data_IF_394922078009
#
_entry.id   IF_394922078009
#
_cell.length_a   1.000
_cell.length_b   1.000
_cell.length_c   1.000
_cell.angle_alpha   90.00
_cell.angle_beta   90.00
_cell.angle_gamma   90.00
#
_symmetry.space_group_name_H-M   'P 1'
#
loop_
_entity.id
_entity.type
_entity.pdbx_description
1 polymer ?
#
# COMPACT_ATOMS: atom_id res chain seq x y z
N UNK A 1 -15.80 -38.52 5.47
CA UNK A 1 -16.35 -36.97 4.79
C UNK A 1 -16.33 -35.70 6.12
N UNK A 2 -15.23 -35.43 6.25
CA UNK A 2 -14.83 -34.64 6.98
C UNK A 2 -15.66 -33.26 7.10
N UNK A 3 -16.34 -33.02 7.91
CA UNK A 3 -17.28 -31.72 8.57
C UNK A 3 -16.24 -30.36 9.44
N UNK A 4 -15.93 -30.04 8.02
CA UNK A 4 -15.07 -28.42 8.29
C UNK A 4 -16.06 -27.43 9.33
N UNK A 5 -16.42 -27.85 10.42
CA UNK A 5 -17.10 -26.82 10.64
C UNK A 5 -16.96 -25.30 10.97
N UNK A 6 -18.03 -24.27 10.70
CA UNK A 6 -18.12 -23.07 10.20
C UNK A 6 -16.87 -22.31 11.81
N UNK A 7 -17.07 -23.11 12.92
CA UNK A 7 -16.02 -22.41 14.00
C UNK A 7 -14.61 -22.70 13.70
N UNK A 8 -14.34 -23.98 12.72
CA UNK A 8 -12.27 -23.83 12.42
C UNK A 8 -12.38 -22.70 11.47
N UNK A 9 -13.00 -22.04 10.85
CA UNK A 9 -13.17 -21.23 9.99
C UNK A 9 -12.61 -19.65 10.44
N UNK A 10 -13.35 -19.24 11.38
CA UNK A 10 -13.51 -17.99 11.87
C UNK A 10 -12.75 -17.71 12.99
N UNK A 11 -12.53 -19.19 13.27
CA UNK A 11 -10.56 -19.05 14.37
C UNK A 11 -9.42 -18.92 13.66
N UNK A 12 -9.35 -19.61 12.50
CA UNK A 12 -8.46 -19.64 11.82
C UNK A 12 -8.47 -17.89 10.59
N UNK A 13 -9.69 -17.21 10.71
CA UNK A 13 -9.37 -16.01 10.23
C UNK A 13 -9.14 -15.28 11.37
N UNK A 14 -9.26 -15.44 12.39
CA UNK A 14 -8.98 -14.18 13.87
C UNK A 14 -7.75 -14.67 13.99
N UNK A 15 -7.33 -15.70 13.71
CA UNK A 15 -5.46 -15.47 13.91
C UNK A 15 -4.75 -15.06 13.09
N UNK A 16 -5.50 -15.23 11.20
CA UNK A 16 -4.49 -14.53 10.40
C UNK A 16 -4.78 -13.20 10.49
N UNK A 17 -5.89 -12.60 11.04
CA UNK A 17 -6.13 -11.27 11.01
C UNK A 17 -4.97 -10.39 12.09
N UNK A 18 -4.82 -11.55 13.14
CA UNK A 18 -3.91 -10.93 14.22
C UNK A 18 -2.29 -11.36 13.85
N UNK A 19 -2.19 -12.39 13.25
CA UNK A 19 -0.83 -12.18 12.82
C UNK A 19 -0.54 -11.20 11.92
N UNK A 20 -1.34 -10.92 10.51
CA UNK A 20 -0.85 -10.08 9.94
C UNK A 20 -0.73 -8.64 10.77
N UNK A 21 -1.49 -7.94 11.61
CA UNK A 21 -1.10 -7.25 12.78
C UNK A 21 -0.18 -6.84 13.44
N UNK A 22 0.25 -8.28 13.66
CA UNK A 22 1.67 -8.21 14.77
C UNK A 22 2.81 -8.74 13.90
N UNK A 23 3.31 -8.55 12.92
CA UNK A 23 3.65 -8.49 11.61
C UNK A 23 3.78 -7.25 10.50
N UNK A 24 2.71 -6.62 10.91
CA UNK A 24 2.50 -5.24 10.69
C UNK A 24 3.72 -4.48 11.62
N UNK A 25 4.89 -4.33 11.44
CA UNK A 25 5.70 -3.25 11.82
C UNK A 25 4.53 -2.03 11.68
N UNK A 26 4.38 -1.04 12.31
CA UNK A 26 3.35 0.59 12.29
C UNK A 26 4.55 1.57 12.06
N UNK A 27 5.86 1.11 12.03
CA UNK A 27 7.64 1.64 11.68
C UNK A 27 8.30 1.62 10.49
N UNK A 28 7.24 0.36 10.01
CA UNK A 28 7.90 -0.36 8.69
C UNK A 28 7.19 0.68 7.66
N UNK A 29 8.34 1.48 6.52
CA UNK A 29 7.96 2.24 5.73
C UNK A 29 7.08 1.03 4.18
N UNK A 30 6.32 1.38 4.50
CA UNK A 30 5.44 0.60 3.03
C UNK A 30 4.73 1.59 1.59
N UNK A 31 4.91 0.87 0.70
CA UNK A 31 4.86 1.06 -0.79
C UNK A 31 2.69 1.73 -0.87
N UNK A 32 3.04 3.11 -1.32
CA UNK A 32 1.84 3.32 -1.66
C UNK A 32 1.43 3.79 -2.98
N UNK A 33 0.47 3.72 -3.57
CA UNK A 33 -0.09 3.89 -4.83
C UNK A 33 -1.11 4.81 -5.05
N UNK A 34 -1.02 5.63 -5.78
CA UNK A 34 -1.65 7.02 -5.66
C UNK A 34 -2.23 7.89 -7.16
N UNK A 35 -2.80 8.05 -7.87
CA UNK A 35 -3.45 8.27 -9.01
C UNK A 35 -3.79 10.02 -9.40
N UNK A 36 -3.09 10.62 -9.79
CA UNK A 36 -3.11 11.91 -10.16
C UNK A 36 -3.84 12.49 -11.38
N UNK A 37 -4.33 13.51 -11.56
CA UNK A 37 -4.99 13.66 -12.81
C UNK A 37 -3.50 14.52 -13.88
N UNK A 38 -2.47 15.15 -13.68
CA UNK A 38 -1.75 15.24 -14.42
C UNK A 38 -0.25 14.77 -13.37
N UNK A 39 0.93 15.00 -14.61
CA UNK A 39 2.12 14.75 -13.58
C UNK A 39 2.83 15.75 -12.63
N UNK A 40 2.21 16.94 -13.01
CA UNK A 40 2.94 18.08 -11.81
C UNK A 40 2.38 17.61 -10.67
N UNK A 41 1.19 17.47 -10.54
CA UNK A 41 0.65 17.31 -9.21
C UNK A 41 0.89 16.28 -8.42
N UNK A 42 1.38 15.36 -9.16
CA UNK A 42 1.81 13.59 -9.22
C UNK A 42 3.62 13.90 -7.98
N UNK A 43 4.27 14.58 -8.79
CA UNK A 43 5.51 15.37 -8.52
C UNK A 43 5.58 16.16 -7.23
N UNK A 44 4.39 17.00 -7.08
CA UNK A 44 4.15 17.95 -5.89
C UNK A 44 3.87 17.42 -4.69
N UNK A 45 3.55 16.50 -4.94
CA UNK A 45 2.64 15.21 -3.61
C UNK A 45 4.24 15.01 -3.29
N UNK A 46 4.72 14.12 -4.04
CA UNK A 46 5.78 13.29 -4.04
C UNK A 46 7.32 13.97 -3.08
N UNK A 47 7.02 15.40 -3.40
CA UNK A 47 7.98 16.39 -3.03
C UNK A 47 7.55 16.99 -1.72
N UNK A 48 5.95 16.66 -1.25
CA UNK A 48 5.46 16.88 0.33
C UNK A 48 5.97 16.16 0.96
N UNK A 49 6.29 17.06 2.58
CA UNK A 49 7.07 16.05 3.91
C UNK A 49 5.71 14.71 4.32
N UNK A 50 6.48 13.83 4.16
CA UNK A 50 8.02 13.34 3.99
C UNK A 50 8.54 13.55 2.47
N UNK A 51 9.41 14.24 2.33
CA UNK A 51 9.84 14.24 1.12
C UNK A 51 10.89 13.10 0.97
N UNK A 52 10.45 12.40 -0.28
CA UNK A 52 10.64 11.14 -0.73
C UNK A 52 12.45 11.28 -0.71
N UNK A 53 13.11 10.65 0.14
CA UNK A 53 14.53 10.25 -0.56
C UNK A 53 14.40 9.53 -1.69
N UNK A 54 16.12 9.00 -1.97
CA UNK A 54 16.46 8.52 -3.94
C UNK A 54 16.02 7.33 -3.71
N UNK A 55 14.95 6.98 -4.73
CA UNK A 55 14.31 5.37 -4.40
C UNK A 55 13.20 5.27 -3.99
N UNK A 56 12.63 6.25 -3.51
CA UNK A 56 11.17 6.25 -2.53
C UNK A 56 10.28 6.92 -3.38
N UNK A 57 10.46 7.26 -4.40
CA UNK A 57 9.23 7.17 -5.38
C UNK A 57 9.64 6.75 -6.92
N UNK A 58 8.66 6.19 -7.21
CA UNK A 58 8.23 5.84 -8.73
C UNK A 58 7.12 6.28 -9.30
N UNK A 59 7.11 6.82 -11.13
CA UNK A 59 6.29 7.20 -11.22
C UNK A 59 5.70 6.64 -12.54
N UNK A 60 4.36 6.58 -13.10
CA UNK A 60 4.60 5.93 -14.27
C UNK A 60 3.05 6.88 -15.31
N UNK A 61 3.35 7.87 -16.17
CA UNK A 61 2.72 7.99 -16.66
C UNK A 61 1.16 7.64 -17.80
N UNK A 62 0.39 7.73 -17.80
CA UNK A 62 -0.50 6.67 -18.34
C UNK A 62 -1.05 7.65 -19.70
N UNK A 63 -1.22 6.72 -20.75
CA UNK A 63 -1.78 7.70 -22.37
C UNK A 63 -2.73 8.62 -21.72
N UNK A 64 -3.48 8.62 -20.53
CA UNK A 64 -4.68 10.00 -21.05
C UNK A 64 -4.24 10.81 -20.57
N UNK A 65 -2.98 11.11 -19.89
CA UNK A 65 -2.00 12.16 -19.85
C UNK A 65 -2.36 12.03 -17.22
N UNK A 66 -2.99 11.22 -17.14
CA UNK A 66 -2.77 10.71 -15.67
C UNK A 66 -1.69 10.02 -15.27
N UNK A 67 -1.39 10.02 -13.82
CA UNK A 67 0.19 9.76 -13.30
C UNK A 67 -0.11 9.04 -12.46
N UNK A 68 0.29 7.43 -11.73
CA UNK A 68 0.51 6.96 -11.00
C UNK A 68 1.81 7.60 -9.99
N UNK A 69 1.77 7.47 -8.65
CA UNK A 69 3.00 8.07 -8.47
C UNK A 69 2.82 6.68 -7.01
N UNK A 70 4.30 5.88 -6.94
CA UNK A 70 4.22 4.95 -6.01
C UNK A 70 5.27 5.51 -4.64
N UNK A 71 4.81 5.47 -3.81
CA UNK A 71 5.50 6.51 -2.73
C UNK A 71 6.03 5.46 -1.61
N UNK A 72 7.13 5.62 -1.02
CA UNK A 72 7.33 4.95 0.05
C UNK A 72 7.50 5.81 1.65
N UNK A 73 6.53 5.42 2.66
CA UNK A 73 6.46 5.71 3.84
C UNK A 73 6.07 4.99 4.73
#
# INVERSE_FOLDING_TARGET
MTTTTHSDHDAALIAAKHNIAAESDPAAKTWRAYLFSDPAAAAAYANRAPAQGAGEAVFSVLPDGKTWAFVYF
#
